data_IF_339702746336
#
_entry.id   IF_339702746336
#
_cell.length_a   1.000
_cell.length_b   1.000
_cell.length_c   1.000
_cell.angle_alpha   90.00
_cell.angle_beta   90.00
_cell.angle_gamma   90.00
#
_symmetry.space_group_name_H-M   'P 1'
#
loop_
_entity.id
_entity.type
_entity.pdbx_description
1 polymer ?
#
# COMPACT_ATOMS: atom_id res chain seq x y z
N UNK A 1 3.13 16.61 -22.71
CA UNK A 1 3.66 15.68 -21.42
C UNK A 1 2.74 14.45 -21.12
N UNK A 2 3.39 13.90 -21.05
CA UNK A 2 3.07 12.24 -20.26
C UNK A 2 1.45 12.34 -19.37
N UNK A 3 0.86 11.22 -19.28
CA UNK A 3 -0.32 11.43 -18.53
C UNK A 3 0.31 11.43 -16.86
N UNK A 4 -0.51 11.53 -16.23
CA UNK A 4 -0.24 11.64 -14.60
C UNK A 4 -0.39 10.05 -14.06
N UNK A 5 0.62 9.88 -13.53
CA UNK A 5 0.91 8.68 -13.17
C UNK A 5 0.65 8.95 -11.69
N UNK A 6 -0.76 7.73 -11.05
CA UNK A 6 -0.55 7.66 -9.80
C UNK A 6 -0.23 6.25 -8.79
N UNK A 7 0.79 5.93 -9.98
CA UNK A 7 2.05 5.35 -9.27
C UNK A 7 3.05 5.26 -8.41
N UNK A 8 3.53 5.21 -7.16
CA UNK A 8 4.45 5.47 -6.77
C UNK A 8 5.80 5.55 -7.61
N UNK A 9 7.02 6.47 -7.75
CA UNK A 9 7.75 6.44 -8.57
C UNK A 9 9.02 6.22 -8.30
N UNK A 10 9.34 5.00 -8.43
CA UNK A 10 10.42 4.60 -8.14
C UNK A 10 11.91 4.81 -7.61
N UNK A 11 12.03 6.16 -8.57
CA UNK A 11 13.06 6.92 -8.23
C UNK A 11 13.21 7.22 -6.99
N UNK A 12 11.93 8.02 -6.68
CA UNK A 12 12.06 8.85 -5.37
C UNK A 12 12.00 7.39 -3.94
N UNK A 13 11.66 6.26 -4.40
CA UNK A 13 12.24 5.33 -3.66
C UNK A 13 13.30 4.81 -3.28
N UNK A 14 14.44 4.98 -4.84
CA UNK A 14 15.48 4.83 -4.31
C UNK A 14 16.73 5.97 -3.49
N UNK A 15 16.15 6.85 -3.90
CA UNK A 15 16.64 7.99 -3.28
C UNK A 15 16.63 8.36 -1.86
N UNK A 16 15.40 7.95 -1.36
CA UNK A 16 15.00 7.67 -0.20
C UNK A 16 15.29 7.06 0.89
N UNK A 17 15.77 5.72 0.21
CA UNK A 17 16.41 4.52 0.82
C UNK A 17 18.43 5.06 0.89
N UNK A 18 19.09 5.57 -0.39
CA UNK A 18 20.31 6.36 0.17
C UNK A 18 20.61 6.83 1.30
N UNK A 19 19.33 7.44 1.83
CA UNK A 19 19.26 8.30 3.36
C UNK A 19 18.70 7.84 4.19
N UNK A 20 18.08 6.98 4.13
CA UNK A 20 17.27 6.33 5.55
C UNK A 20 17.07 4.85 5.16
N UNK A 21 17.22 3.90 6.50
CA UNK A 21 17.55 2.35 6.27
C UNK A 21 16.02 2.56 6.52
N UNK A 22 15.17 1.82 5.41
CA UNK A 22 14.02 1.88 5.09
C UNK A 22 13.74 0.45 4.63
N UNK A 23 12.74 -0.63 5.73
CA UNK A 23 13.16 -1.70 5.78
C UNK A 23 11.38 -2.10 5.54
N UNK A 24 10.32 -1.45 5.68
CA UNK A 24 9.19 -2.04 5.28
C UNK A 24 8.69 -1.37 4.57
N UNK A 25 7.77 -1.21 3.63
CA UNK A 25 6.58 -0.84 2.80
C UNK A 25 5.62 -1.03 3.14
N UNK A 26 4.98 -0.01 3.33
CA UNK A 26 2.99 -0.39 3.70
C UNK A 26 2.18 0.18 2.77
N UNK A 27 1.54 -0.14 1.88
CA UNK A 27 0.30 0.19 1.24
C UNK A 27 -1.37 0.24 1.21
N UNK A 28 -1.61 1.32 0.91
CA UNK A 28 -3.48 1.12 1.11
C UNK A 28 -4.16 1.43 -0.06
N UNK A 29 -4.56 0.90 -1.09
CA UNK A 29 -5.02 0.73 -2.04
C UNK A 29 -4.13 0.16 -3.48
N UNK A 30 -4.25 -1.32 -3.01
CA UNK A 30 -3.47 -1.74 -3.79
C UNK A 30 -3.27 -1.82 -5.10
N UNK A 31 -4.51 -2.07 -5.60
CA UNK A 31 -5.72 -1.43 -7.26
C UNK A 31 -4.84 -2.65 -7.97
N UNK A 32 -4.15 -2.20 -9.21
CA UNK A 32 -3.38 -3.14 -10.02
C UNK A 32 -2.29 -3.82 -9.92
N UNK A 33 -1.49 -3.12 -8.49
CA UNK A 33 -0.40 -3.24 -8.13
C UNK A 33 0.68 -2.92 -8.74
N UNK A 34 0.99 -1.83 -9.78
CA UNK A 34 1.88 -1.72 -10.44
C UNK A 34 2.85 -0.51 -9.28
N UNK A 35 2.17 -0.18 -8.58
CA UNK A 35 3.07 0.57 -7.38
C UNK A 35 4.01 -0.55 -6.67
N UNK A 36 3.42 -1.57 -6.14
CA UNK A 36 3.75 -2.43 -5.52
C UNK A 36 4.66 -3.38 -6.34
N UNK A 37 4.96 -4.00 -7.29
CA UNK A 37 6.27 -4.29 -8.48
C UNK A 37 6.32 -3.05 -8.33
N UNK A 38 6.74 -2.11 -8.75
CA UNK A 38 7.92 -1.26 -9.13
C UNK A 38 9.00 -1.44 -7.28
N UNK A 39 8.18 -1.08 -6.42
CA UNK A 39 9.20 -0.81 -4.86
C UNK A 39 9.37 -2.20 -4.32
N UNK A 40 8.80 -3.74 -4.33
CA UNK A 40 9.04 -4.37 -3.89
C UNK A 40 10.40 -5.09 -3.71
N UNK A 41 11.30 -5.08 -4.44
CA UNK A 41 12.67 -5.20 -4.73
C UNK A 41 13.44 -3.98 -3.64
N UNK A 42 13.01 -2.88 -3.38
CA UNK A 42 13.67 -2.08 -2.63
C UNK A 42 13.32 -2.43 -0.71
N UNK A 43 12.26 -3.53 -0.24
CA UNK A 43 12.50 -3.20 0.67
C UNK A 43 12.00 -5.06 1.29
N UNK A 44 12.64 -5.16 2.57
CA UNK A 44 12.92 -6.09 3.08
C UNK A 44 11.45 -6.96 3.10
N UNK A 45 10.74 -6.43 3.12
CA UNK A 45 8.97 -6.88 3.49
C UNK A 45 8.12 -5.28 2.56
N UNK A 46 6.91 -5.83 2.24
CA UNK A 46 5.99 -4.96 1.48
C UNK A 46 4.73 -5.52 2.29
N UNK A 47 3.97 -4.93 2.88
CA UNK A 47 2.43 -5.23 3.17
C UNK A 47 1.35 -3.77 2.27
N UNK A 48 0.18 -4.62 1.50
CA UNK A 48 -0.36 -3.97 0.24
C UNK A 48 -1.87 -4.40 1.18
N UNK A 49 -2.72 -3.11 1.61
CA UNK A 49 -4.01 -3.18 1.70
C UNK A 49 -5.22 -2.49 0.45
N UNK A 50 -6.05 -3.31 0.10
CA UNK A 50 -6.86 -3.81 -0.43
C UNK A 50 -8.45 -3.65 -0.22
N UNK A 51 -9.15 -3.14 0.09
CA UNK A 51 -10.71 -3.24 0.00
C UNK A 51 -11.50 -3.50 -0.59
N UNK A 52 -10.89 -3.63 -2.09
CA UNK A 52 -11.61 -4.30 -3.47
C UNK A 52 -11.73 -6.09 -3.21
N UNK A 53 -12.41 -6.82 -3.31
CA UNK A 53 -11.94 -8.43 -3.39
C UNK A 53 -11.33 -8.72 -4.37
N UNK A 54 -11.92 -8.12 -5.53
CA UNK A 54 -11.52 -8.50 -7.44
C UNK A 54 -10.30 -7.99 -7.66
N UNK A 55 -9.64 -6.71 -6.69
CA UNK A 55 -8.20 -6.38 -6.83
C UNK A 55 -7.42 -7.09 -5.98
N UNK A 56 -8.09 -7.79 -5.02
CA UNK A 56 -6.91 -8.11 -3.65
C UNK A 56 -6.81 -9.58 -4.50
N UNK A 57 -7.97 -10.13 -4.70
CA UNK A 57 -7.70 -11.71 -5.74
C UNK A 57 -6.43 -11.42 -7.29
N UNK A 58 -7.07 -10.29 -7.64
CA UNK A 58 -6.00 -10.31 -8.88
C UNK A 58 -4.24 -9.65 -8.46
N UNK A 59 -4.18 -9.29 -7.25
CA UNK A 59 -3.16 -9.08 -6.68
C UNK A 59 -2.47 -10.39 -5.89
N UNK A 60 -3.00 -11.07 -5.60
CA UNK A 60 -2.73 -12.23 -5.30
C UNK A 60 -2.11 -13.07 -6.23
N UNK A 61 -3.01 -13.11 -7.56
CA UNK A 61 -2.24 -14.10 -8.69
C UNK A 61 -1.14 -13.22 -9.00
N UNK A 62 -1.37 -12.24 -9.36
CA UNK A 62 0.48 -11.45 -9.68
C UNK A 62 1.64 -11.60 -8.65
N UNK A 63 1.26 -11.85 -7.89
CA UNK A 63 2.33 -11.75 -6.55
C UNK A 63 2.33 -12.98 -5.93
N UNK A 64 2.02 -14.19 -6.80
CA UNK A 64 1.71 -15.59 -6.02
C UNK A 64 3.54 -15.73 -6.00
N UNK A 65 4.02 -16.44 -5.35
CA UNK A 65 5.54 -16.68 -5.26
C UNK A 65 6.34 -16.13 -4.67
N UNK A 66 6.13 -14.86 -4.73
CA UNK A 66 6.91 -13.59 -4.04
C UNK A 66 6.34 -13.86 -2.76
N UNK A 67 7.62 -14.15 -1.97
CA UNK A 67 7.92 -14.33 -0.03
C UNK A 67 7.38 -12.91 0.51
N UNK A 68 8.02 -11.88 -0.14
CA UNK A 68 8.19 -10.50 0.68
C UNK A 68 7.05 -9.87 0.58
N UNK A 69 5.76 -10.25 0.13
CA UNK A 69 4.87 -9.38 -0.20
C UNK A 69 3.85 -9.71 0.73
N UNK A 70 2.93 -9.20 1.75
CA UNK A 70 1.43 -9.49 2.22
C UNK A 70 0.99 -8.60 1.54
N UNK A 71 -0.54 -9.36 1.34
CA UNK A 71 -1.40 -9.04 1.01
C UNK A 71 -3.12 -8.83 1.95
N UNK A 72 -3.23 -7.56 1.87
CA UNK A 72 -4.26 -8.05 3.10
C UNK A 72 -5.63 -7.39 2.61
N UNK A 73 -6.92 -8.25 2.94
CA UNK A 73 -8.29 -7.59 2.38
C UNK A 73 -9.21 -6.91 3.16
N UNK A 74 -9.43 -5.77 2.81
CA UNK A 74 -10.00 -5.23 4.01
C UNK A 74 -10.19 -3.01 4.31
N UNK A 75 -10.90 -3.03 4.95
CA UNK A 75 -10.86 -1.16 5.10
C UNK A 75 -9.52 -0.90 5.50
N UNK A 76 -8.76 -0.13 5.01
CA UNK A 76 -7.03 0.07 5.09
C UNK A 76 -6.91 0.66 7.16
N UNK A 77 -8.42 1.31 7.39
CA UNK A 77 -8.36 2.59 8.68
C UNK A 77 -7.89 0.88 9.36
N UNK A 78 -8.66 -0.17 9.67
CA UNK A 78 -8.82 -0.90 10.65
C UNK A 78 -7.41 -2.22 10.43
N UNK A 79 -6.92 -2.24 8.92
CA UNK A 79 -5.70 -3.39 9.01
C UNK A 79 -4.94 -2.67 9.28
N UNK A 80 -4.92 -1.04 8.97
CA UNK A 80 -3.51 -0.55 10.05
C UNK A 80 -3.27 -0.57 11.13
N UNK A 81 -4.35 -0.80 11.78
CA UNK A 81 -4.38 -0.43 13.37
C UNK A 81 -3.97 -2.37 13.71
N UNK A 82 -4.85 -3.09 13.30
CA UNK A 82 -4.05 -4.49 12.96
C UNK A 82 -2.88 -4.96 13.11
N UNK A 83 -2.07 -3.99 12.32
CA UNK A 83 -0.83 -4.83 11.49
C UNK A 83 0.35 -3.82 12.29
N UNK A 84 -0.43 -2.61 13.79
CA UNK A 84 0.35 -1.84 13.91
C UNK A 84 1.92 -2.51 14.23
N UNK A 85 1.62 -4.02 15.13
CA UNK A 85 3.05 -4.31 15.35
C UNK A 85 3.98 -4.72 14.60
N UNK A 86 3.73 -4.90 13.54
CA UNK A 86 4.37 -5.31 11.81
C UNK A 86 5.48 -3.81 11.91
N UNK A 87 4.70 -2.27 12.26
CA UNK A 87 5.66 -1.20 11.79
C UNK A 87 6.28 -0.28 12.77
N UNK A 88 5.48 -0.66 13.75
CA UNK A 88 6.15 0.26 14.68
C UNK A 88 7.51 0.54 15.47
N UNK A 89 8.45 -0.69 15.15
CA UNK A 89 9.31 -0.71 15.35
C UNK A 89 10.30 -0.38 14.48
N UNK A 90 10.35 -0.71 13.66
CA UNK A 90 10.88 -1.19 12.10
C UNK A 90 10.49 0.39 10.99
N UNK A 91 11.19 1.00 10.07
CA UNK A 91 11.67 1.87 9.29
C UNK A 91 10.74 1.91 8.81
N UNK A 92 9.73 2.57 8.36
CA UNK A 92 8.90 1.96 7.31
C UNK A 92 8.69 3.34 6.38
N UNK A 93 8.13 2.96 5.17
CA UNK A 93 7.41 4.14 4.20
C UNK A 93 6.18 3.24 4.01
N UNK A 94 5.22 4.63 4.52
CA UNK A 94 3.70 4.39 3.90
C UNK A 94 3.25 5.38 2.84
N UNK A 95 2.59 4.55 1.77
CA UNK A 95 2.04 5.29 0.95
C UNK A 95 0.41 4.90 0.94
N UNK A 96 -0.12 5.91 1.57
CA UNK A 96 -1.79 6.15 1.88
C UNK A 96 -2.49 6.60 0.74
N UNK A 97 -2.99 5.35 -0.29
CA UNK A 97 -3.44 5.76 -1.90
C UNK A 97 -5.00 5.42 -1.62
N UNK A 98 -5.50 4.95 -0.76
CA UNK A 98 -6.66 4.10 -0.57
C UNK A 98 -8.23 5.15 -0.94
N UNK A 99 -7.59 6.33 -0.28
CA UNK A 99 -8.93 7.42 -0.26
C UNK A 99 -8.78 8.09 -1.42
N UNK A 100 -8.08 7.49 -2.54
CA UNK A 100 -8.27 8.30 -3.71
C UNK A 100 -9.03 7.66 -4.94
N UNK A 101 -9.32 6.55 -4.69
CA UNK A 101 -10.10 5.78 -5.34
C UNK A 101 -11.54 6.12 -5.23
N UNK A 102 -12.18 6.71 -6.66
CA UNK A 102 -13.30 7.13 -6.34
C UNK A 102 -14.09 5.78 -6.84
N UNK A 103 -13.71 4.78 -7.59
CA UNK A 103 -14.26 3.95 -7.84
C UNK A 103 -15.25 3.04 -6.99
N UNK A 104 -16.28 2.38 -7.69
CA UNK A 104 -17.34 1.93 -6.62
C UNK A 104 -17.21 1.00 -5.50
N UNK A 105 -15.54 0.35 -5.88
CA UNK A 105 -15.17 -0.79 -5.18
C UNK A 105 -14.04 -0.66 -4.13
N UNK A 106 -14.33 0.77 -3.88
CA UNK A 106 -13.75 1.17 -2.83
C UNK A 106 -14.72 1.35 -1.72
N UNK A 107 -14.55 1.76 -0.36
CA UNK A 107 -15.55 2.05 0.55
C UNK A 107 -16.54 2.94 0.67
N UNK A 108 -16.76 3.82 -0.42
CA UNK A 108 -17.88 4.50 -1.16
C UNK A 108 -18.26 5.55 -0.09
N UNK A 109 -19.84 5.94 0.00
CA UNK A 109 -20.25 6.56 1.16
C UNK A 109 -19.81 6.46 2.55
N UNK A 110 -19.30 5.67 2.75
CA UNK A 110 -18.95 5.80 4.76
C UNK A 110 -17.64 6.06 4.52
N UNK A 111 -16.67 6.15 3.62
CA UNK A 111 -15.18 7.09 4.13
C UNK A 111 -14.79 7.70 2.80
N UNK A 112 -15.36 8.91 2.98
CA UNK A 112 -15.21 9.53 1.75
C UNK A 112 -13.52 10.14 1.81
N UNK A 113 -13.01 9.76 2.49
CA UNK A 113 -11.68 10.16 3.10
C UNK A 113 -11.43 9.31 4.35
N UNK A 114 -10.79 8.19 3.83
CA UNK A 114 -10.42 7.09 4.90
C UNK A 114 -8.86 7.30 5.71
N UNK A 115 -8.65 8.75 4.72
CA UNK A 115 -7.36 9.11 5.43
C UNK A 115 -6.57 9.21 6.81
N UNK A 116 -8.32 10.04 7.35
CA UNK A 116 -8.05 10.40 9.25
C UNK A 116 -7.60 8.98 9.39
N UNK A 117 -8.79 8.14 8.96
CA UNK A 117 -9.03 6.65 9.67
C UNK A 117 -7.17 6.25 9.37
N UNK A 118 -6.80 6.12 8.24
CA UNK A 118 -5.59 4.96 8.41
C UNK A 118 -4.21 5.95 9.49
N UNK A 119 -4.57 7.29 9.62
CA UNK A 119 -3.34 7.67 10.00
C UNK A 119 -3.75 7.87 11.32
N UNK A 120 -4.65 7.36 12.32
CA UNK A 120 -4.90 7.17 13.53
C UNK A 120 -4.80 5.77 13.12
N UNK A 121 -4.63 4.56 12.49
CA UNK A 121 -3.68 3.56 12.66
C UNK A 121 -2.56 3.15 12.77
N UNK A 122 -1.96 4.33 12.50
CA UNK A 122 -0.72 4.24 12.49
C UNK A 122 0.08 5.16 13.36
#
# INVERSE_FOLDING_TARGET
MGAISFNLDEKLVDELQRYLPLRLFVETGTFRGESLESVRPYFDECISIELSPKYHAAAQKRFAGISNIRLLLGDSGPCLKEERKSFEDVSTLFWLDAHWCAAEDTAGEKSQCPLLDELAGI
#
